data_IF_830780002011
#
_entry.id   IF_830780002011
#
_cell.length_a   1.000
_cell.length_b   1.000
_cell.length_c   1.000
_cell.angle_alpha   90.00
_cell.angle_beta   90.00
_cell.angle_gamma   90.00
#
_symmetry.space_group_name_H-M   'P 1'
#
loop_
_entity.id
_entity.type
_entity.pdbx_description
1 polymer ?
#
# COMPACT_ATOMS: atom_id res chain seq x y z
N UNK A 1 35.54 35.31 -0.16
CA UNK A 1 34.49 34.59 -0.38
C UNK A 1 34.69 32.84 -0.04
N UNK A 2 35.09 32.63 1.16
CA UNK A 2 35.47 30.87 1.36
C UNK A 2 34.50 30.40 2.63
N UNK A 3 33.65 31.74 3.09
CA UNK A 3 33.72 30.81 4.37
C UNK A 3 31.73 30.39 4.46
N UNK A 4 30.98 30.48 3.44
CA UNK A 4 29.49 30.17 3.14
C UNK A 4 29.49 28.64 2.85
N UNK A 5 30.79 27.82 2.46
CA UNK A 5 30.07 26.58 1.98
C UNK A 5 30.33 25.29 3.05
N UNK A 6 31.25 25.71 4.07
CA UNK A 6 31.39 24.97 5.67
C UNK A 6 29.94 24.68 5.97
N UNK A 7 29.11 25.74 6.44
CA UNK A 7 28.33 25.29 7.15
C UNK A 7 26.86 24.75 6.26
N UNK A 8 26.66 24.64 5.13
CA UNK A 8 26.24 23.72 4.47
C UNK A 8 26.35 22.40 4.75
N UNK A 9 27.79 21.76 4.44
CA UNK A 9 27.96 20.12 4.86
C UNK A 9 27.79 19.71 6.44
N UNK A 10 27.96 20.93 7.12
CA UNK A 10 28.02 20.37 9.10
C UNK A 10 26.20 20.60 9.06
N UNK A 11 25.24 20.86 8.39
CA UNK A 11 23.67 20.66 8.04
C UNK A 11 23.25 19.31 7.78
N UNK A 12 23.91 18.48 6.49
CA UNK A 12 23.38 17.95 6.16
C UNK A 12 24.10 16.25 6.89
N UNK A 13 25.09 16.19 7.63
CA UNK A 13 25.98 15.44 8.14
C UNK A 13 25.07 14.87 9.88
N UNK A 14 24.41 15.90 10.47
CA UNK A 14 23.92 15.30 11.58
C UNK A 14 21.94 15.11 11.64
N UNK A 15 21.48 15.37 10.67
CA UNK A 15 20.47 14.98 9.93
C UNK A 15 19.85 13.92 9.12
N UNK A 16 20.76 13.92 7.80
CA UNK A 16 20.35 12.71 6.93
C UNK A 16 19.98 11.31 7.46
N UNK A 17 21.11 11.06 8.55
CA UNK A 17 20.71 9.71 9.25
C UNK A 17 19.54 9.43 9.73
N UNK A 18 19.08 10.29 10.56
CA UNK A 18 17.77 10.41 11.11
C UNK A 18 16.53 10.13 10.40
N UNK A 19 16.69 11.25 9.47
CA UNK A 19 15.67 11.19 8.57
C UNK A 19 15.73 10.21 7.66
N UNK A 20 16.61 9.40 7.38
CA UNK A 20 16.64 8.29 6.44
C UNK A 20 16.41 7.40 6.78
N UNK A 21 17.03 7.32 8.77
CA UNK A 21 16.03 6.21 9.40
C UNK A 21 14.88 5.99 9.74
N UNK A 22 14.53 7.39 10.22
CA UNK A 22 12.90 7.46 10.41
C UNK A 22 11.58 7.30 9.35
N UNK A 23 12.84 7.47 7.71
CA UNK A 23 11.82 7.04 7.22
C UNK A 23 12.18 5.56 6.50
N UNK A 24 13.04 5.08 6.86
CA UNK A 24 13.41 3.23 7.16
C UNK A 24 12.30 2.98 7.79
N UNK A 25 12.61 3.46 8.87
CA UNK A 25 11.16 2.81 10.14
C UNK A 25 9.72 3.34 9.61
N UNK A 26 9.61 4.17 8.96
CA UNK A 26 8.02 4.16 8.80
C UNK A 26 7.79 3.24 7.74
N UNK A 27 8.89 2.80 6.54
CA UNK A 27 8.58 1.94 5.81
C UNK A 27 8.60 1.13 6.43
N UNK A 28 9.38 0.77 6.79
CA UNK A 28 9.40 -0.87 7.66
C UNK A 28 7.93 -1.38 8.37
N UNK A 29 8.11 -0.28 9.07
CA UNK A 29 6.17 -0.14 10.11
C UNK A 29 5.14 -0.21 8.88
N UNK A 30 4.98 0.05 8.04
CA UNK A 30 4.21 0.25 6.70
C UNK A 30 4.56 -1.02 6.25
N UNK A 31 5.66 -1.70 5.86
CA UNK A 31 5.83 -3.03 5.14
C UNK A 31 4.98 -4.03 6.56
N UNK A 32 5.45 -3.93 8.21
CA UNK A 32 5.40 -4.78 8.75
C UNK A 32 3.62 -4.48 9.07
N UNK A 33 3.19 -3.60 8.93
CA UNK A 33 1.44 -3.79 8.97
C UNK A 33 1.06 -4.07 7.62
N UNK A 34 1.63 -3.81 6.47
CA UNK A 34 1.14 -4.86 5.26
C UNK A 34 1.09 -5.92 5.52
N UNK A 35 2.22 -6.60 6.26
CA UNK A 35 2.53 -8.07 6.27
C UNK A 35 1.50 -8.47 7.21
N UNK A 36 0.85 -8.45 7.77
CA UNK A 36 -0.97 -8.37 8.93
C UNK A 36 -2.06 -8.52 7.73
N UNK A 37 -2.07 -7.30 7.11
CA UNK A 37 -2.75 -6.91 6.08
C UNK A 37 -2.99 -7.87 4.94
N UNK A 38 -1.88 -8.21 4.42
CA UNK A 38 -1.64 -8.93 3.24
C UNK A 38 -2.43 -10.49 3.92
N UNK A 39 -1.73 -11.18 5.07
CA UNK A 39 -2.50 -12.21 5.75
C UNK A 39 -4.01 -12.24 5.31
N UNK A 40 -4.32 -11.17 6.28
CA UNK A 40 -5.64 -11.24 6.42
C UNK A 40 -6.27 -11.15 4.75
N UNK A 41 -5.85 -10.32 3.65
CA UNK A 41 -6.34 -10.03 2.43
C UNK A 41 -6.49 -11.53 2.01
N UNK A 42 -5.20 -13.14 2.14
CA UNK A 42 -5.29 -13.73 1.68
C UNK A 42 -6.18 -14.88 2.23
N UNK A 43 -6.85 -14.31 3.65
CA UNK A 43 -7.55 -15.14 4.01
C UNK A 43 -9.16 -14.87 4.42
N UNK A 44 -9.52 -13.64 3.60
CA UNK A 44 -11.03 -13.19 3.25
C UNK A 44 -11.44 -14.43 2.40
N UNK A 45 -13.02 -14.03 2.96
CA UNK A 45 -13.86 -14.97 2.14
C UNK A 45 -15.27 -14.63 1.17
N UNK A 46 -15.13 -13.18 1.75
CA UNK A 46 -16.19 -12.54 0.72
C UNK A 46 -15.59 -11.29 0.67
N UNK A 47 -16.11 -10.44 -0.52
CA UNK A 47 -15.41 -9.10 -0.96
C UNK A 47 -16.06 -8.21 0.24
N UNK A 48 -17.18 -8.47 1.09
CA UNK A 48 -16.82 -7.70 2.12
C UNK A 48 -16.02 -7.10 3.24
N UNK A 49 -15.52 -8.35 3.71
CA UNK A 49 -14.54 -8.61 4.26
C UNK A 49 -13.06 -8.21 3.97
N UNK A 50 -13.12 -8.06 2.38
CA UNK A 50 -11.71 -7.25 1.48
C UNK A 50 -12.09 -5.66 1.72
N UNK A 51 -13.37 -5.36 1.80
CA UNK A 51 -13.10 -3.96 1.91
C UNK A 51 -12.90 -3.39 3.30
N UNK A 52 -13.54 -3.86 3.99
CA UNK A 52 -13.45 -4.15 5.83
C UNK A 52 -12.06 -4.09 5.61
N UNK A 53 -11.13 -4.79 5.63
CA UNK A 53 -9.95 -5.22 5.84
C UNK A 53 -8.97 -3.77 5.37
N UNK A 54 -8.96 -3.19 3.85
CA UNK A 54 -8.83 -2.25 3.30
C UNK A 54 -9.03 -1.03 4.02
N UNK A 55 -10.49 -1.04 4.14
CA UNK A 55 -10.94 0.73 4.79
C UNK A 55 -10.37 0.85 6.35
N UNK A 56 -10.56 -0.25 6.74
CA UNK A 56 -9.68 -0.58 8.72
C UNK A 56 -8.03 0.18 8.89
N UNK A 57 -7.82 -0.08 7.38
CA UNK A 57 -5.72 0.15 7.16
C UNK A 57 -6.14 1.54 6.59
N UNK A 58 -7.39 2.47 6.64
CA UNK A 58 -7.16 3.93 5.94
C UNK A 58 -7.11 4.05 4.32
N UNK A 59 -7.23 2.54 3.37
CA UNK A 59 -7.19 2.75 2.05
C UNK A 59 -8.90 2.62 2.14
N UNK A 60 -8.32 2.89 0.30
CA UNK A 60 -10.04 2.47 -0.41
C UNK A 60 -10.00 1.93 -1.68
N UNK A 61 -10.50 0.68 -1.84
CA UNK A 61 -10.21 -0.47 -3.09
C UNK A 61 -10.56 0.27 -4.52
N UNK A 62 -10.19 -0.09 -5.52
CA UNK A 62 -10.15 0.85 -6.98
C UNK A 62 -9.40 -0.24 -7.46
N UNK A 63 -10.38 -0.90 -8.31
CA UNK A 63 -10.19 -1.59 -9.40
C UNK A 63 -9.37 -1.08 -10.49
N UNK A 64 -8.58 -1.54 -10.98
CA UNK A 64 -7.62 -1.53 -11.83
C UNK A 64 -6.92 -1.81 -13.15
N UNK A 65 -8.18 -2.02 -13.93
CA UNK A 65 -8.17 -2.83 -14.94
C UNK A 65 -7.94 -4.25 -14.51
N UNK A 66 -6.97 -5.37 -14.76
CA UNK A 66 -6.62 -6.51 -14.56
C UNK A 66 -6.50 -7.08 -12.59
N UNK A 67 -6.41 -5.88 -12.56
CA UNK A 67 -5.43 -5.66 -10.50
C UNK A 67 -6.99 -4.62 -9.70
N UNK A 68 -6.17 -5.00 -8.57
CA UNK A 68 -7.25 -4.12 -7.97
C UNK A 68 -6.28 -3.37 -7.08
N UNK A 69 -6.19 -2.16 -6.64
CA UNK A 69 -5.66 -1.08 -6.25
C UNK A 69 -5.52 -0.76 -4.90
N UNK A 70 -4.95 -0.44 -3.86
CA UNK A 70 -5.32 0.24 -2.62
C UNK A 70 -4.92 1.49 -2.29
N UNK A 71 -5.69 1.97 -2.29
CA UNK A 71 -5.03 3.87 -2.23
C UNK A 71 -5.44 4.55 -0.45
N UNK A 72 -4.84 5.58 -0.42
CA UNK A 72 -4.56 6.07 0.82
C UNK A 72 -5.26 7.46 0.14
N UNK A 73 -6.19 8.44 -0.04
CA UNK A 73 -6.36 9.47 -0.48
C UNK A 73 -5.92 10.64 -0.05
N UNK A 74 -5.60 10.59 1.47
CA UNK A 74 -5.16 11.75 2.36
C UNK A 74 -3.67 11.70 2.09
N UNK A 75 -2.66 10.62 2.04
CA UNK A 75 -1.53 10.23 2.20
C UNK A 75 -0.93 10.45 0.36
N UNK A 76 -1.45 9.87 -0.20
CA UNK A 76 -1.28 9.26 -1.73
C UNK A 76 -0.74 8.36 -1.94
N UNK A 77 -0.73 7.55 -0.96
CA UNK A 77 0.06 6.25 -0.42
C UNK A 77 -1.23 5.34 -1.30
N UNK A 78 -0.40 4.27 -2.28
CA UNK A 78 -0.97 3.27 -3.09
C UNK A 78 -0.09 1.87 -3.12
N UNK A 79 -1.06 0.72 -3.15
CA UNK A 79 -0.04 -0.54 -3.43
C UNK A 79 -1.26 -1.39 -4.42
N UNK A 80 -0.87 -2.39 -4.94
CA UNK A 80 -1.21 -3.40 -5.65
C UNK A 80 -1.58 -4.61 -4.86
N UNK A 81 -2.76 -5.02 -4.99
CA UNK A 81 -3.27 -6.33 -3.87
C UNK A 81 -2.92 -7.45 -4.89
N UNK A 82 -2.17 -7.60 -5.99
CA UNK A 82 -1.16 -8.22 -6.38
C UNK A 82 0.36 -8.49 -5.10
N UNK A 83 0.32 -7.66 -4.71
CA UNK A 83 1.23 -7.32 -3.35
C UNK A 83 0.88 -8.23 -2.24
N UNK A 84 0.16 -8.90 -2.23
CA UNK A 84 -0.14 -9.59 -1.40
C UNK A 84 -0.28 -10.95 -1.89
N UNK A 85 0.05 -11.41 -2.90
CA UNK A 85 0.54 -12.85 -3.57
C UNK A 85 -0.55 -13.09 -4.38
N UNK A 86 -2.25 -12.69 -4.93
CA UNK A 86 -3.48 -12.88 -5.19
C UNK A 86 -3.65 -12.05 -6.90
N UNK A 87 -3.94 -12.32 -7.42
CA UNK A 87 -4.45 -12.00 -8.72
C UNK A 87 -5.82 -11.93 -8.34
N UNK A 88 -6.09 -10.70 -9.60
CA UNK A 88 -7.80 -10.49 -9.34
C UNK A 88 -8.68 -11.81 -9.58
N UNK A 89 -8.03 -12.66 -10.17
CA UNK A 89 -8.69 -13.92 -10.85
C UNK A 89 -8.71 -14.62 -9.66
N UNK A 90 -7.65 -14.99 -8.64
CA UNK A 90 -7.55 -15.69 -7.39
C UNK A 90 -8.64 -14.80 -6.76
N UNK A 91 -8.88 -13.41 -6.72
CA UNK A 91 -9.77 -13.12 -5.69
C UNK A 91 -11.20 -13.16 -6.26
N UNK A 92 -11.63 -13.37 -7.48
CA UNK A 92 -12.71 -13.14 -8.26
C UNK A 92 -13.42 -14.85 -8.01
N UNK A 93 -12.63 -15.85 -8.02
CA UNK A 93 -12.75 -17.41 -8.16
C UNK A 93 -12.82 -17.51 -6.92
N UNK A 94 -12.56 -17.15 -5.56
CA UNK A 94 -12.79 -17.23 -4.32
C UNK A 94 -13.41 -16.49 -3.58
N UNK A 95 -13.94 -15.42 -4.16
CA UNK A 95 -14.99 -14.30 -3.63
C UNK A 95 -16.29 -13.91 -4.31
N UNK A 96 -16.34 -14.98 -5.34
CA UNK A 96 -17.39 -14.32 -6.49
C UNK A 96 -16.96 -13.43 -7.17
N UNK A 97 -17.72 -12.68 -8.57
CA UNK A 97 -17.31 -11.57 -9.15
C UNK A 97 -17.29 -10.17 -8.53
N UNK A 98 -16.14 -9.74 -8.33
CA UNK A 98 -16.29 -8.23 -7.87
C UNK A 98 -17.73 -7.64 -8.16
N UNK A 99 -18.17 -6.82 -6.84
CA UNK A 99 -19.95 -6.25 -7.22
C UNK A 99 -19.62 -5.05 -7.96
N UNK A 100 -18.94 -4.52 -8.74
CA UNK A 100 -18.92 -3.49 -9.95
C UNK A 100 -18.16 -3.63 -11.09
N UNK A 101 -17.98 -4.90 -11.45
CA UNK A 101 -16.99 -5.52 -12.74
C UNK A 101 -18.51 -5.50 -13.58
N UNK A 102 -17.99 -4.43 -14.76
CA UNK A 102 -18.70 -4.83 -15.83
C UNK A 102 -18.98 -6.30 -16.73
N UNK A 103 -20.44 -6.84 -17.12
CA UNK A 103 -20.73 -8.02 -17.45
C UNK A 103 -19.35 -8.41 -18.28
N UNK A 104 -18.78 -9.60 -18.32
CA UNK A 104 -17.49 -9.99 -19.19
C UNK A 104 -18.37 -10.32 -20.29
N UNK A 105 -18.57 -9.40 -21.14
CA UNK A 105 -19.18 -9.79 -22.32
C UNK A 105 -18.47 -10.79 -22.94
N UNK A 106 -19.27 -12.61 -23.30
CA UNK A 106 -18.49 -13.67 -23.82
C UNK A 106 -18.72 -13.30 -25.52
#
# INVERSE_FOLDING_TARGET
>A
MLNRLGEWADQLDSGGCRSLYSARVAMTQQLEGRAGLFQALRGASTWDEVFDLISANGYSLIPNGEDFMAADMSTGLMFSLWDCGHSRLVFEERLGRFPNSPPVSR
#
